data_IF_436195812851
#
_entry.id   IF_436195812851
#
_cell.length_a   1.000
_cell.length_b   1.000
_cell.length_c   1.000
_cell.angle_alpha   90.00
_cell.angle_beta   90.00
_cell.angle_gamma   90.00
#
_symmetry.space_group_name_H-M   'P 1'
#
loop_
_entity.id
_entity.type
_entity.pdbx_description
1 polymer ?
#
# COMPACT_ATOMS: atom_id res chain seq x y z
N UNK A 1 -18.30 33.29 8.42
CA UNK A 1 -16.93 33.85 7.88
C UNK A 1 -15.86 32.24 8.04
N UNK A 2 -16.42 31.38 8.43
CA UNK A 2 -15.05 30.48 8.66
C UNK A 2 -15.14 29.14 7.01
N UNK A 3 -16.23 28.81 6.37
CA UNK A 3 -16.77 28.39 5.09
C UNK A 3 -15.63 28.65 3.90
N UNK A 4 -15.03 30.13 3.80
CA UNK A 4 -14.86 30.65 2.60
C UNK A 4 -12.87 30.47 2.98
N UNK A 5 -12.53 30.27 3.77
CA UNK A 5 -10.99 29.96 4.57
C UNK A 5 -10.70 28.59 3.92
N UNK A 6 -12.13 27.76 4.47
CA UNK A 6 -11.25 26.23 4.32
C UNK A 6 -11.44 25.88 2.63
N UNK A 7 -12.18 26.37 1.86
CA UNK A 7 -12.25 26.14 0.30
C UNK A 7 -11.06 26.78 -0.48
N UNK A 8 -10.49 27.95 0.32
CA UNK A 8 -9.16 28.70 -0.25
C UNK A 8 -7.86 27.85 -0.50
N UNK A 9 -7.89 27.00 0.77
CA UNK A 9 -6.81 26.56 1.20
C UNK A 9 -6.72 24.86 0.82
N UNK A 10 -7.47 24.41 0.78
CA UNK A 10 -7.97 22.95 -0.13
C UNK A 10 -7.38 23.39 -1.67
N UNK A 11 -7.79 24.04 -2.30
CA UNK A 11 -7.41 24.41 -4.14
C UNK A 11 -6.33 24.69 -3.94
N UNK A 12 -5.06 25.45 -2.89
CA UNK A 12 -3.78 25.54 -3.05
C UNK A 12 -3.23 24.87 -2.54
N UNK A 13 -3.29 23.82 -1.76
CA UNK A 13 -2.52 22.49 -1.65
C UNK A 13 -2.82 21.37 -2.23
N UNK A 14 -3.93 21.74 -3.32
CA UNK A 14 -4.01 20.62 -4.52
C UNK A 14 -3.12 20.78 -5.63
N UNK A 15 -3.17 22.27 -5.89
CA UNK A 15 -2.52 22.58 -6.98
C UNK A 15 -0.67 22.68 -6.51
N UNK A 16 -0.11 22.50 -5.21
CA UNK A 16 1.42 22.61 -4.99
C UNK A 16 1.26 20.87 -4.82
N UNK A 17 0.44 19.87 -4.76
CA UNK A 17 0.87 18.29 -4.70
C UNK A 17 0.82 17.78 -6.34
N UNK A 18 -0.09 18.29 -7.22
CA UNK A 18 -0.78 17.87 -8.26
C UNK A 18 0.66 18.46 -9.21
N UNK A 19 1.78 19.39 -8.47
CA UNK A 19 3.12 19.86 -9.05
C UNK A 19 4.21 18.47 -8.97
N UNK A 20 3.78 18.19 -7.78
CA UNK A 20 5.12 16.76 -7.48
C UNK A 20 4.36 15.34 -8.06
N UNK A 21 3.03 15.69 -8.98
CA UNK A 21 2.60 14.37 -9.48
C UNK A 21 3.46 14.22 -11.17
N UNK A 22 4.57 14.29 -11.31
CA UNK A 22 5.77 13.96 -12.35
C UNK A 22 5.73 12.55 -12.70
N UNK A 23 5.58 12.22 -14.23
CA UNK A 23 6.23 10.95 -14.45
C UNK A 23 7.06 10.68 -13.55
N UNK A 24 8.00 11.40 -13.54
CA UNK A 24 9.51 10.39 -12.70
C UNK A 24 9.16 10.12 -11.45
N UNK A 25 8.48 10.65 -10.63
CA UNK A 25 8.12 10.65 -9.53
C UNK A 25 7.22 8.83 -9.59
N UNK A 26 5.85 8.91 -10.52
CA UNK A 26 5.38 7.89 -11.08
C UNK A 26 6.15 6.68 -11.54
N UNK A 27 7.11 6.55 -11.77
CA UNK A 27 8.06 6.01 -12.47
C UNK A 27 8.93 5.32 -11.07
N UNK A 28 9.44 6.57 -10.21
CA UNK A 28 10.19 6.13 -9.17
C UNK A 28 9.35 4.88 -7.93
N UNK A 29 7.85 5.43 -7.89
CA UNK A 29 7.13 4.83 -6.76
C UNK A 29 6.53 3.84 -7.59
N UNK A 30 6.68 3.45 -8.55
CA UNK A 30 6.32 1.68 -9.85
C UNK A 30 7.25 1.33 -9.21
N UNK A 31 8.47 1.57 -9.36
CA UNK A 31 9.69 0.46 -9.10
C UNK A 31 9.69 0.32 -7.67
N UNK A 32 9.58 1.29 -6.57
CA UNK A 32 9.60 0.91 -4.98
C UNK A 32 8.54 -0.34 -5.14
N UNK A 33 7.38 -0.45 -5.62
CA UNK A 33 6.17 -0.84 -5.80
C UNK A 33 6.58 -2.62 -6.22
N UNK A 34 7.41 -2.74 -6.95
CA UNK A 34 7.57 -3.71 -8.01
C UNK A 34 9.04 -4.67 -6.75
N UNK A 35 9.79 -3.54 -6.41
CA UNK A 35 10.61 -4.18 -5.29
C UNK A 35 9.93 -4.42 -3.69
N UNK A 36 9.50 -3.76 -3.54
CA UNK A 36 8.11 -4.16 -2.43
C UNK A 36 7.26 -5.78 -2.49
N UNK A 37 6.95 -5.93 -3.66
CA UNK A 37 6.37 -6.92 -3.85
C UNK A 37 7.30 -8.39 -4.28
N UNK A 38 8.42 -7.74 -4.62
CA UNK A 38 9.26 -8.87 -4.55
C UNK A 38 10.23 -9.30 -3.57
N UNK A 39 10.20 -8.70 -2.84
CA UNK A 39 10.32 -8.65 -1.31
C UNK A 39 9.49 -9.46 -0.39
N UNK A 40 8.55 -9.11 -0.54
CA UNK A 40 7.29 -10.42 0.13
C UNK A 40 7.24 -11.80 -0.43
N UNK A 41 7.41 -11.80 -2.04
CA UNK A 41 7.53 -12.95 -2.27
C UNK A 41 8.75 -14.03 -2.09
N UNK A 42 9.75 -13.48 -1.81
CA UNK A 42 10.56 -14.11 -1.06
C UNK A 42 10.98 -14.03 0.50
N UNK A 43 10.06 -13.03 1.26
CA UNK A 43 10.05 -13.89 2.58
C UNK A 43 8.86 -14.56 2.55
N UNK A 44 7.68 -14.83 1.59
CA UNK A 44 6.74 -15.98 2.02
C UNK A 44 7.94 -16.91 1.31
N UNK A 45 8.82 -16.99 0.48
CA UNK A 45 9.38 -18.70 0.14
C UNK A 45 9.84 -19.37 1.21
N UNK A 46 9.22 -20.52 1.33
CA UNK A 46 9.86 -21.07 2.05
C UNK A 46 8.69 -21.42 3.49
N UNK A 47 7.72 -20.52 3.02
CA UNK A 47 6.44 -20.92 4.17
C UNK A 47 5.57 -21.62 3.64
N UNK A 48 5.56 -23.02 4.92
CA UNK A 48 4.63 -23.84 4.29
C UNK A 48 3.20 -23.14 4.53
N UNK A 49 2.50 -21.87 4.35
CA UNK A 49 1.42 -21.71 4.50
C UNK A 49 1.28 -21.19 3.12
N UNK A 50 0.18 -20.69 2.32
CA UNK A 50 -0.10 -20.86 1.02
C UNK A 50 -0.32 -18.84 1.48
N UNK A 51 0.51 -18.35 0.58
CA UNK A 51 0.65 -16.52 0.84
C UNK A 51 0.97 -16.54 -1.46
N UNK A 52 0.02 -15.29 -1.47
CA UNK A 52 0.05 -14.22 -2.76
C UNK A 52 0.27 -12.92 -2.36
N UNK A 53 1.39 -12.96 -3.25
CA UNK A 53 1.84 -11.28 -3.48
C UNK A 53 0.85 -10.95 -4.64
N UNK A 54 0.16 -10.07 -4.72
CA UNK A 54 -0.74 -9.67 -5.86
C UNK A 54 -0.31 -7.54 -5.66
N UNK A 55 -0.50 -6.89 -6.69
CA UNK A 55 -0.58 -5.58 -6.99
C UNK A 55 -0.13 -5.26 -8.50
N UNK A 56 -0.39 -3.92 -8.27
CA UNK A 56 0.31 -3.25 -9.90
C UNK A 56 1.01 -1.78 -9.01
N UNK A 57 1.59 -1.23 -9.92
CA UNK A 57 2.34 -0.10 -9.78
C UNK A 57 2.82 0.16 -8.00
N UNK A 58 2.56 1.20 -7.26
CA UNK A 58 3.07 1.23 -6.05
C UNK A 58 2.48 0.27 -5.02
N UNK A 59 1.34 -0.53 -5.71
CA UNK A 59 0.46 -1.24 -4.82
C UNK A 59 0.43 -2.89 -4.59
N UNK A 60 0.77 -3.27 -2.80
CA UNK A 60 1.03 -4.53 -2.79
C UNK A 60 -0.02 -5.28 -1.91
N UNK A 61 -0.87 -6.51 -2.04
CA UNK A 61 -1.33 -7.34 -0.98
C UNK A 61 -0.83 -8.15 -0.68
N UNK A 62 -1.17 -8.86 0.57
CA UNK A 62 -0.35 -9.92 1.12
C UNK A 62 -2.22 -10.87 1.26
N UNK A 63 -1.98 -12.27 0.87
CA UNK A 63 -3.07 -12.93 0.38
C UNK A 63 -2.82 -14.51 1.79
N UNK A 64 -4.00 -14.85 2.44
CA UNK A 64 -3.75 -15.91 2.83
C UNK A 64 -4.06 -17.03 2.07
N UNK A 65 -4.27 -17.38 0.55
CA UNK A 65 -5.19 -18.93 0.11
C UNK A 65 -4.31 -19.20 -0.78
N UNK A 66 -4.58 -20.34 -1.15
CA UNK A 66 -4.12 -21.18 -2.76
C UNK A 66 -5.21 -20.41 -3.79
N UNK A 67 -6.13 -19.76 -3.79
CA UNK A 67 -7.41 -19.58 -4.68
C UNK A 67 -6.79 -18.05 -5.38
N UNK A 68 -6.45 -17.86 -6.92
CA UNK A 68 -6.23 -16.55 -7.34
C UNK A 68 -7.09 -15.70 -7.18
N UNK A 69 -6.58 -14.84 -6.92
CA UNK A 69 -7.11 -13.94 -6.23
C UNK A 69 -6.98 -12.66 -7.15
N UNK A 70 -8.13 -12.76 -7.93
CA UNK A 70 -8.95 -11.67 -9.17
C UNK A 70 -9.96 -10.47 -8.62
N UNK A 71 -9.99 -10.95 -7.28
CA UNK A 71 -11.11 -10.03 -6.73
C UNK A 71 -11.29 -9.54 -5.20
N UNK A 72 -12.07 -8.89 -4.57
CA UNK A 72 -11.99 -8.73 -3.15
C UNK A 72 -12.62 -9.84 -2.31
N UNK A 73 -13.82 -10.65 -3.32
CA UNK A 73 -14.59 -11.70 -2.01
C UNK A 73 -13.66 -13.16 -2.38
N UNK A 74 -12.83 -13.15 -2.92
CA UNK A 74 -11.46 -14.06 -3.08
C UNK A 74 -10.68 -13.75 -1.79
N UNK A 75 -10.03 -12.45 -1.49
CA UNK A 75 -9.07 -12.04 -0.70
C UNK A 75 -10.02 -12.41 0.46
N UNK A 76 -10.93 -11.62 0.73
CA UNK A 76 -12.00 -11.82 2.15
C UNK A 76 -11.83 -13.13 2.51
N UNK A 77 -12.41 -14.02 1.73
CA UNK A 77 -12.18 -15.43 2.14
C UNK A 77 -10.53 -16.08 2.29
N UNK A 78 -9.70 -15.42 2.36
CA UNK A 78 -8.83 -16.18 2.51
C UNK A 78 -8.08 -16.25 4.05
N UNK A 79 -7.31 -16.85 5.13
CA UNK A 79 -7.00 -16.74 5.91
C UNK A 79 -6.80 -15.72 7.22
N UNK A 80 -8.18 -15.03 7.17
CA UNK A 80 -7.77 -13.70 8.03
C UNK A 80 -7.47 -13.77 9.41
N UNK A 81 -7.02 -15.07 9.77
CA UNK A 81 -6.42 -14.96 11.46
C UNK A 81 -5.03 -14.54 11.04
N UNK A 82 -4.46 -15.13 9.81
CA UNK A 82 -3.12 -15.42 9.64
C UNK A 82 -2.62 -13.93 8.89
N UNK A 83 -3.70 -13.34 8.12
CA UNK A 83 -3.71 -12.08 7.76
C UNK A 83 -3.79 -10.82 9.38
N UNK A 84 -4.20 -10.86 10.32
CA UNK A 84 -4.15 -10.36 11.93
C UNK A 84 -3.14 -10.48 12.25
N UNK A 85 -2.23 -12.12 12.32
CA UNK A 85 -1.58 -12.14 13.11
C UNK A 85 -0.02 -11.27 12.19
N UNK A 86 0.11 -11.55 11.13
CA UNK A 86 0.77 -10.72 9.95
C UNK A 86 1.41 -9.47 10.04
N UNK A 87 -0.37 -8.62 10.57
CA UNK A 87 -0.78 -7.08 10.69
C UNK A 87 0.25 -7.17 12.03
N UNK A 88 -0.01 -7.53 13.16
CA UNK A 88 0.66 -7.36 14.28
C UNK A 88 2.29 -7.56 14.25
N UNK A 89 2.38 -8.62 13.58
CA UNK A 89 3.99 -8.99 13.45
C UNK A 89 4.86 -7.83 13.09
N UNK A 90 4.07 -7.26 12.21
CA UNK A 90 4.83 -5.70 11.12
C UNK A 90 4.27 -4.57 12.00
N UNK A 91 3.42 -4.53 12.82
CA UNK A 91 3.42 -3.43 14.08
C UNK A 91 4.45 -3.23 14.65
N UNK A 92 4.89 -4.67 15.50
CA UNK A 92 5.87 -5.06 16.28
C UNK A 92 6.94 -4.48 15.80
N UNK A 93 7.22 -4.58 14.37
CA UNK A 93 8.36 -4.18 13.85
C UNK A 93 8.40 -2.54 13.45
N UNK A 94 7.54 -1.36 13.56
CA UNK A 94 7.07 -0.01 13.85
C UNK A 94 6.69 -0.06 12.32
N UNK A 95 6.77 -1.05 11.76
CA UNK A 95 5.61 -0.63 10.46
C UNK A 95 4.50 -0.43 10.66
N UNK A 96 3.40 0.52 10.38
CA UNK A 96 1.42 -0.25 9.70
C UNK A 96 1.28 -0.14 8.30
N UNK A 97 0.37 -1.35 8.72
CA UNK A 97 -0.28 -1.83 7.19
C UNK A 97 -1.78 -1.72 7.42
N UNK A 98 -2.53 -0.54 7.08
CA UNK A 98 -3.66 0.29 7.14
C UNK A 98 -4.72 -0.68 6.60
N UNK A 99 -4.44 -1.12 5.64
CA UNK A 99 -5.58 -2.01 4.58
C UNK A 99 -4.88 -3.43 3.92
N UNK A 100 -5.73 -3.68 3.36
CA UNK A 100 -5.28 -4.92 2.44
C UNK A 100 -4.55 -4.66 0.93
N UNK A 101 -4.00 -3.19 0.54
CA UNK A 101 -3.76 -3.13 -0.13
C UNK A 101 -3.21 -1.67 0.27
N UNK A 102 -1.93 -1.91 0.43
CA UNK A 102 -0.83 -0.88 1.07
C UNK A 102 0.54 -0.87 -0.17
N UNK A 103 1.30 -0.01 0.30
CA UNK A 103 2.35 0.26 -0.30
C UNK A 103 3.47 1.75 -0.59
N UNK A 104 4.78 1.94 -1.04
CA UNK A 104 5.35 3.27 -1.30
C UNK A 104 4.54 4.13 -1.61
N UNK A 105 3.85 5.04 -0.68
CA UNK A 105 3.85 6.09 -0.83
C UNK A 105 4.59 7.20 -1.33
N UNK A 106 4.68 8.06 -2.10
CA UNK A 106 5.95 9.34 -2.30
C UNK A 106 5.79 10.21 -1.09
N UNK A 107 7.12 10.06 -0.44
CA UNK A 107 7.43 10.76 0.72
C UNK A 107 6.59 12.09 0.73
N UNK A 108 5.84 11.63 1.77
CA UNK A 108 5.15 13.29 2.48
C UNK A 108 6.41 14.23 2.68
N UNK A 109 6.30 15.34 1.67
CA UNK A 109 8.01 15.99 2.13
C UNK A 109 7.65 17.29 2.98
N UNK A 110 7.09 16.94 4.08
CA UNK A 110 7.03 18.09 5.82
C UNK A 110 6.70 19.17 4.99
N UNK A 111 6.22 19.69 3.55
CA UNK A 111 6.29 21.35 3.55
C UNK A 111 4.48 21.66 3.61
N UNK A 112 4.19 21.81 5.04
CA UNK A 112 3.15 22.83 4.93
C UNK A 112 2.35 24.19 4.21
#
# INVERSE_FOLDING_TARGET
MAVHIFRRSAVYYWRRRVKLATSEVFARVRAQGARLREGLRRAADGLRIPVQVTGEGPCAGIHFTREDVVDADIAERGNQDLWRLMCLGVTNQGLAITSRTFGPIAPYIGED
#
